data_IF_905321194961
#
_entry.id   IF_905321194961
#
_cell.length_a   1.000
_cell.length_b   1.000
_cell.length_c   1.000
_cell.angle_alpha   90.00
_cell.angle_beta   90.00
_cell.angle_gamma   90.00
#
_symmetry.space_group_name_H-M   'P 1'
#
loop_
_entity.id
_entity.type
_entity.pdbx_description
1 polymer ?
#
# COMPACT_ATOMS: atom_id res chain seq x y z
N UNK A 1 34.28 6.94 -14.44
CA UNK A 1 33.36 6.40 -14.41
C UNK A 1 32.51 5.37 -13.53
N UNK A 2 32.93 4.31 -13.47
CA UNK A 2 32.08 3.23 -12.72
C UNK A 2 31.31 3.57 -11.61
N UNK A 3 31.92 4.43 -10.37
CA UNK A 3 31.37 4.76 -9.21
C UNK A 3 30.00 5.37 -9.51
N UNK A 4 30.00 6.52 -10.71
CA UNK A 4 28.56 7.26 -10.74
C UNK A 4 27.59 6.27 -11.18
N UNK A 5 28.32 5.47 -12.06
CA UNK A 5 27.16 4.43 -12.80
C UNK A 5 26.34 3.58 -11.58
N UNK A 6 27.57 3.06 -10.36
CA UNK A 6 26.26 2.51 -9.43
C UNK A 6 25.66 2.83 -8.57
N UNK A 7 25.91 4.44 -8.32
CA UNK A 7 25.14 4.96 -7.60
C UNK A 7 23.83 4.98 -7.90
N UNK A 8 23.46 5.56 -9.71
CA UNK A 8 22.68 5.53 -10.53
C UNK A 8 21.82 4.59 -10.36
N UNK A 9 22.29 2.97 -10.40
CA UNK A 9 21.23 1.83 -10.43
C UNK A 9 20.78 1.56 -9.23
N UNK A 10 21.41 2.19 -8.05
CA UNK A 10 20.76 2.49 -6.43
C UNK A 10 19.74 3.12 -6.38
N UNK A 11 19.82 4.15 -6.72
CA UNK A 11 19.08 5.95 -6.49
C UNK A 11 17.72 5.55 -7.45
N UNK A 12 18.27 5.65 -8.60
CA UNK A 12 16.61 5.42 -9.94
C UNK A 12 15.47 4.21 -8.73
N UNK A 13 16.18 2.87 -8.47
CA UNK A 13 14.99 2.43 -7.77
C UNK A 13 14.07 2.54 -6.70
N UNK A 14 15.53 3.06 -5.34
CA UNK A 14 15.07 3.91 -4.13
C UNK A 14 14.01 4.93 -4.70
N UNK A 15 14.17 6.09 -5.35
CA UNK A 15 13.16 7.26 -5.78
C UNK A 15 12.06 6.70 -6.03
N UNK A 16 12.00 5.26 -7.33
CA UNK A 16 10.97 4.81 -7.51
C UNK A 16 9.90 4.61 -6.87
N UNK A 17 10.36 3.70 -5.72
CA UNK A 17 9.72 2.81 -4.51
C UNK A 17 9.37 3.77 -3.92
N UNK A 18 10.05 4.71 -3.19
CA UNK A 18 9.98 6.01 -2.51
C UNK A 18 8.41 7.02 -3.07
N UNK A 19 8.52 7.12 -4.27
CA UNK A 19 7.43 7.83 -4.26
C UNK A 19 6.21 6.97 -4.79
N UNK A 20 6.39 5.87 -5.33
CA UNK A 20 5.38 4.87 -5.07
C UNK A 20 4.24 5.04 -3.34
N UNK A 21 5.38 4.44 -2.89
CA UNK A 21 5.00 4.28 -1.46
C UNK A 21 4.30 5.88 -0.61
N UNK A 22 4.87 6.50 -1.44
CA UNK A 22 4.35 7.82 -0.71
C UNK A 22 2.77 8.05 -1.46
N UNK A 23 2.72 7.91 -2.92
CA UNK A 23 1.26 8.35 -3.63
C UNK A 23 0.20 7.07 -2.98
N UNK A 24 0.77 5.49 -2.75
CA UNK A 24 -0.09 4.46 -2.10
C UNK A 24 -0.63 4.97 -0.68
N UNK A 25 -0.17 5.43 0.41
CA UNK A 25 0.00 6.09 1.28
C UNK A 25 -1.35 7.08 1.31
N UNK A 26 -0.85 7.88 0.72
CA UNK A 26 -1.71 9.26 0.91
C UNK A 26 -3.12 8.68 -0.44
N UNK A 27 -3.25 7.71 -1.19
CA UNK A 27 -4.83 7.03 -1.95
C UNK A 27 -5.22 6.10 -0.73
N UNK A 28 -4.43 5.65 -0.10
CA UNK A 28 -5.53 5.16 0.89
C UNK A 28 -6.35 5.50 2.06
N UNK A 29 -5.37 6.82 2.07
CA UNK A 29 -6.21 7.79 3.24
C UNK A 29 -7.64 8.37 2.39
N UNK A 30 -7.66 8.58 1.56
CA UNK A 30 -9.09 9.03 0.73
C UNK A 30 -9.85 9.05 0.81
N UNK A 31 -11.00 7.45 1.43
CA UNK A 31 -11.59 6.74 1.97
C UNK A 31 -12.27 7.27 3.25
N UNK A 32 -11.24 7.59 3.93
CA UNK A 32 -11.92 7.94 5.63
C UNK A 32 -12.21 9.42 5.56
N UNK A 33 -10.73 10.28 4.98
CA UNK A 33 -11.19 12.20 4.62
C UNK A 33 -11.90 12.50 3.81
N UNK A 34 -12.49 11.74 2.63
CA UNK A 34 -13.65 12.38 1.89
C UNK A 34 -14.63 11.27 2.34
N UNK A 35 -15.03 10.61 3.09
CA UNK A 35 -16.08 10.32 3.59
C UNK A 35 -17.22 11.07 3.36
N UNK A 36 -17.38 12.25 4.80
CA UNK A 36 -18.04 13.30 4.67
C UNK A 36 -18.80 13.87 3.70
N UNK A 37 -17.54 13.89 2.47
CA UNK A 37 -17.74 14.59 1.35
C UNK A 37 -18.64 13.75 0.49
N UNK A 38 -18.08 12.56 0.23
CA UNK A 38 -19.22 11.78 -0.43
C UNK A 38 -20.61 11.56 -0.15
N UNK A 39 -20.83 11.23 1.10
CA UNK A 39 -21.99 11.15 1.87
C UNK A 39 -23.04 12.92 1.79
N UNK A 40 -22.42 13.83 2.05
CA UNK A 40 -23.25 15.33 1.30
C UNK A 40 -23.28 14.81 -0.20
N UNK A 41 -22.14 14.34 -0.97
CA UNK A 41 -22.38 14.98 -2.68
C UNK A 41 -23.60 13.46 -2.81
N UNK A 42 -23.44 12.65 -2.41
CA UNK A 42 -24.54 11.67 -2.87
C UNK A 42 -25.33 11.46 -2.22
N UNK A 43 -25.86 12.20 -1.00
CA UNK A 43 -27.16 12.06 -0.25
C UNK A 43 -27.06 10.36 0.21
N UNK A 44 -25.92 9.72 0.49
CA UNK A 44 -25.46 8.49 1.11
C UNK A 44 -26.21 8.28 2.33
N UNK A 45 -26.56 7.49 2.49
CA UNK A 45 -27.00 6.17 3.48
C UNK A 45 -25.73 6.03 4.51
N UNK A 46 -25.79 5.92 6.20
CA UNK A 46 -24.71 5.21 6.27
C UNK A 46 -24.46 3.87 6.02
N UNK A 47 -25.38 2.87 5.94
CA UNK A 47 -25.20 1.72 5.16
C UNK A 47 -24.29 1.86 3.60
N UNK A 48 -24.85 2.54 2.33
CA UNK A 48 -24.06 3.66 1.67
C UNK A 48 -22.86 3.80 1.14
N UNK A 49 -22.50 4.35 2.47
CA UNK A 49 -21.38 5.30 3.28
C UNK A 49 -20.32 4.16 3.15
N UNK A 50 -20.57 3.14 4.36
CA UNK A 50 -20.28 1.89 4.44
C UNK A 50 -19.62 1.08 3.48
N UNK A 51 -20.29 0.73 2.29
CA UNK A 51 -20.42 -0.02 1.19
C UNK A 51 -18.86 0.54 0.50
N UNK A 52 -18.21 1.89 0.27
CA UNK A 52 -16.93 2.37 -0.34
C UNK A 52 -16.05 1.61 0.42
N UNK A 53 -16.28 1.42 2.00
CA UNK A 53 -14.68 0.84 2.71
C UNK A 53 -15.09 -0.80 2.50
N UNK A 54 -16.09 -0.91 2.21
CA UNK A 54 -15.83 -2.65 1.66
C UNK A 54 -15.94 -3.48 1.13
N UNK A 55 -16.41 -2.37 -0.38
CA UNK A 55 -16.05 -3.07 -1.59
C UNK A 55 -14.52 -2.37 -2.00
N UNK A 56 -13.53 -1.39 -1.54
CA UNK A 56 -12.06 -1.61 -1.45
C UNK A 56 -11.56 -2.45 -0.40
N UNK A 57 -12.39 -3.34 0.22
CA UNK A 57 -11.54 -3.91 1.23
C UNK A 57 -11.58 -5.77 0.15
N UNK A 58 -12.69 -5.28 -0.26
CA UNK A 58 -13.06 -6.94 -1.44
C UNK A 58 -11.89 -7.18 -2.08
N UNK A 59 -12.02 -5.54 -2.82
CA UNK A 59 -10.41 -5.24 -4.08
C UNK A 59 -9.74 -5.85 -3.40
N UNK A 60 -8.77 -5.29 -2.62
CA UNK A 60 -7.41 -5.44 -1.70
C UNK A 60 -7.30 -7.30 -1.60
N UNK A 61 -8.55 -7.62 -1.05
CA UNK A 61 -8.55 -9.52 -0.72
C UNK A 61 -8.18 -10.06 -1.86
N UNK A 62 -8.57 -9.76 -3.48
CA UNK A 62 -8.75 -10.29 -4.47
C UNK A 62 -7.60 -9.70 -5.33
N UNK A 63 -6.75 -8.65 -5.21
CA UNK A 63 -5.76 -9.02 -5.67
C UNK A 63 -4.29 -8.95 -4.91
N UNK A 64 -4.61 -9.31 -3.92
CA UNK A 64 -3.64 -10.16 -2.85
C UNK A 64 -4.00 -11.97 -3.10
N UNK A 65 -5.07 -12.23 -3.08
CA UNK A 65 -5.64 -13.58 -3.71
C UNK A 65 -4.97 -13.92 -5.28
N UNK A 66 -4.59 -12.81 -5.57
CA UNK A 66 -4.58 -13.59 -7.06
C UNK A 66 -2.52 -12.78 -7.15
N UNK A 67 -2.16 -12.33 -6.16
CA UNK A 67 -0.74 -11.40 -6.53
C UNK A 67 0.01 -12.55 -6.31
N UNK A 68 0.43 -13.50 -5.57
CA UNK A 68 1.37 -14.43 -5.52
C UNK A 68 1.46 -15.32 -6.87
N UNK A 69 -0.14 -15.65 -7.70
CA UNK A 69 0.49 -16.09 -9.11
C UNK A 69 0.63 -15.65 -10.10
N UNK A 70 0.10 -14.09 -10.07
CA UNK A 70 0.51 -13.04 -11.11
C UNK A 70 2.25 -12.90 -10.87
N UNK A 71 2.63 -12.71 -9.79
CA UNK A 71 4.47 -12.52 -9.62
C UNK A 71 4.93 -13.72 -9.73
N UNK A 72 4.38 -14.82 -10.07
CA UNK A 72 5.13 -16.08 -10.03
C UNK A 72 5.04 -15.94 -11.54
N UNK A 73 4.37 -16.04 -12.27
CA UNK A 73 3.59 -16.04 -13.59
C UNK A 73 4.35 -15.05 -14.66
N UNK A 74 4.18 -13.79 -14.42
CA UNK A 74 4.64 -12.70 -15.29
C UNK A 74 6.01 -11.93 -15.31
N UNK A 75 6.78 -12.54 -13.83
CA UNK A 75 7.71 -11.66 -13.36
C UNK A 75 7.16 -10.75 -12.27
N UNK A 76 7.96 -10.11 -11.86
CA UNK A 76 7.85 -8.93 -10.77
C UNK A 76 7.61 -7.78 -11.70
N UNK A 77 8.81 -7.47 -12.18
CA UNK A 77 8.83 -5.89 -13.29
C UNK A 77 7.51 -5.55 -13.71
N UNK A 78 6.74 -6.98 -14.71
CA UNK A 78 5.81 -7.01 -15.45
C UNK A 78 4.28 -6.33 -14.63
N UNK A 79 4.35 -7.14 -13.40
CA UNK A 79 3.18 -7.00 -12.67
C UNK A 79 3.41 -5.64 -11.90
N UNK A 80 4.64 -5.50 -11.60
CA UNK A 80 4.56 -4.20 -11.04
C UNK A 80 3.94 -2.90 -11.97
N UNK A 81 4.63 -2.83 -13.16
CA UNK A 81 3.96 -2.18 -14.36
C UNK A 81 2.61 -1.93 -14.70
N UNK A 82 2.48 -3.03 -14.72
CA UNK A 82 0.67 -3.85 -15.12
C UNK A 82 0.00 -2.86 -13.83
N UNK A 83 0.01 -3.66 -12.94
CA UNK A 83 -0.80 -2.99 -11.13
C UNK A 83 -0.40 -1.66 -11.01
N UNK A 84 0.42 -0.70 -11.20
CA UNK A 84 0.71 0.55 -11.51
C UNK A 84 -0.58 0.95 -12.24
N UNK A 85 -0.36 0.70 -13.43
CA UNK A 85 -1.36 1.19 -15.02
C UNK A 85 -2.92 0.78 -14.13
N UNK A 86 -3.49 0.11 -13.48
CA UNK A 86 -4.26 -0.12 -12.83
C UNK A 86 -4.39 1.09 -11.70
N UNK A 87 -3.67 1.39 -10.67
CA UNK A 87 -3.69 2.29 -10.04
C UNK A 87 -4.31 3.95 -10.71
N UNK A 88 -3.02 3.94 -11.67
CA UNK A 88 -3.13 5.70 -12.05
C UNK A 88 -4.43 5.33 -12.91
N UNK A 89 -5.41 4.48 -13.38
CA UNK A 89 -6.77 4.43 -14.27
C UNK A 89 -7.64 4.35 -12.98
N UNK A 90 -7.38 3.77 -11.87
CA UNK A 90 -8.67 4.09 -10.78
C UNK A 90 -8.42 5.50 -10.03
N UNK A 91 -7.28 6.15 -10.27
CA UNK A 91 -7.54 7.77 -9.84
C UNK A 91 -7.66 8.48 -11.34
N UNK A 92 -7.39 8.00 -12.43
CA UNK A 92 -8.33 8.74 -13.57
C UNK A 92 -9.92 8.58 -13.16
N UNK A 93 -10.29 7.39 -12.69
CA UNK A 93 -11.59 7.05 -12.62
C UNK A 93 -12.10 8.25 -11.35
N UNK A 94 -11.49 8.91 -10.50
CA UNK A 94 -11.85 9.17 -9.48
C UNK A 94 -11.72 11.01 -9.95
N UNK A 95 -10.68 11.24 -10.70
CA UNK A 95 -11.24 12.30 -11.50
C UNK A 95 -12.15 13.29 -12.19
N UNK A 96 -12.78 11.89 -12.80
CA UNK A 96 -13.81 11.46 -13.67
C UNK A 96 -15.14 11.95 -13.38
N UNK A 97 -15.36 10.87 -11.95
CA UNK A 97 -16.32 10.07 -11.65
C UNK A 97 -17.43 11.64 -11.13
N UNK A 98 -18.35 11.14 -11.46
CA UNK A 98 -19.87 11.85 -11.20
C UNK A 98 -20.98 10.92 -10.30
N UNK A 99 -20.26 10.11 -10.38
CA UNK A 99 -21.78 9.19 -9.72
C UNK A 99 -21.31 8.35 -8.71
N UNK A 100 -22.16 7.82 -7.80
CA UNK A 100 -21.25 6.98 -6.46
C UNK A 100 -21.14 5.62 -7.30
N UNK A 101 -21.57 5.05 -8.09
CA UNK A 101 -20.83 3.73 -8.68
C UNK A 101 -19.61 3.91 -9.51
N UNK A 102 -19.38 4.83 -9.88
CA UNK A 102 -18.05 4.74 -10.15
C UNK A 102 -16.86 5.15 -9.07
N UNK A 103 -17.14 5.68 -8.05
CA UNK A 103 -16.81 6.04 -6.60
C UNK A 103 -15.96 4.62 -6.23
N UNK A 104 -17.49 3.58 -6.07
CA UNK A 104 -17.20 2.26 -6.07
C UNK A 104 -16.54 1.51 -6.39
N UNK A 105 -16.02 1.62 -7.90
CA UNK A 105 -15.37 1.06 -9.19
C UNK A 105 -14.08 1.45 -8.87
N UNK A 106 -13.73 2.70 -8.62
CA UNK A 106 -12.46 3.06 -8.40
C UNK A 106 -11.59 3.08 -7.42
N UNK A 107 -12.51 3.11 -5.78
CA UNK A 107 -12.01 2.46 -4.76
C UNK A 107 -11.16 1.05 -4.73
N UNK A 108 -12.42 0.24 -5.33
CA UNK A 108 -11.88 -1.11 -5.29
C UNK A 108 -10.87 -1.73 -5.88
N UNK A 109 -10.38 -0.93 -7.31
CA UNK A 109 -9.15 -1.06 -7.84
C UNK A 109 -8.66 -0.33 -7.52
N UNK A 110 -8.41 0.95 -6.01
CA UNK A 110 -7.47 1.98 -6.12
C UNK A 110 -6.37 0.56 -4.96
N UNK A 111 -7.62 0.38 -3.97
CA UNK A 111 -7.08 -0.25 -2.58
C UNK A 111 -6.30 -1.58 -3.11
N UNK A 112 -6.69 -2.72 -4.17
CA UNK A 112 -6.50 -3.72 -4.57
C UNK A 112 -5.23 -3.45 -5.17
N UNK A 113 -5.15 -2.32 -6.28
CA UNK A 113 -3.64 -2.59 -6.87
C UNK A 113 -2.60 -1.20 -5.88
N UNK A 114 -2.94 -0.91 -4.81
CA UNK A 114 -1.90 -0.16 -3.89
C UNK A 114 -1.07 -1.51 -3.01
N UNK A 115 -2.32 -1.95 -2.56
CA UNK A 115 -1.88 -3.42 -1.55
C UNK A 115 -1.05 -4.39 -2.74
N UNK A 116 -1.24 -4.55 -3.65
CA UNK A 116 -0.58 -5.83 -4.81
C UNK A 116 0.32 -4.98 -5.04
N UNK A 117 0.97 -3.33 -4.92
CA UNK A 117 2.44 -2.64 -5.20
C UNK A 117 2.82 -2.97 -4.18
N UNK A 118 2.67 -2.56 -2.94
CA UNK A 118 2.72 -2.86 -1.75
C UNK A 118 3.88 -3.88 -1.47
N UNK A 119 2.78 -5.06 -2.00
CA UNK A 119 3.83 -6.24 -1.88
C UNK A 119 4.60 -6.44 -2.73
N UNK A 120 4.73 -5.64 -4.10
CA UNK A 120 5.39 -6.26 -4.70
C UNK A 120 6.76 -5.22 -4.41
N UNK A 121 6.71 -4.08 -4.02
CA UNK A 121 7.53 -3.42 -3.52
C UNK A 121 8.50 -3.95 -2.25
N UNK A 122 7.80 -4.73 -1.42
CA UNK A 122 8.31 -5.16 -0.39
C UNK A 122 9.39 -6.47 -0.96
N UNK A 123 8.93 -7.57 -1.90
CA UNK A 123 9.37 -8.84 -2.57
C UNK A 123 10.76 -7.91 -3.44
N UNK A 124 10.47 -6.76 -4.06
CA UNK A 124 11.63 -6.11 -5.19
C UNK A 124 12.52 -5.50 -4.12
N UNK A 125 12.61 -4.98 -2.43
CA UNK A 125 13.67 -4.72 -2.10
C UNK A 125 14.81 -5.01 -1.66
N UNK A 126 14.55 -6.13 -1.40
CA UNK A 126 15.65 -7.77 -0.91
C UNK A 126 16.45 -7.67 -2.38
N UNK A 127 16.09 -7.72 -3.37
CA UNK A 127 16.84 -7.70 -4.75
C UNK A 127 17.46 -6.34 -4.83
N UNK A 128 16.79 -5.63 -5.26
CA UNK A 128 17.89 -4.41 -5.42
C UNK A 128 18.80 -3.72 -4.14
N UNK A 129 18.37 -3.77 -2.73
CA UNK A 129 18.77 -3.12 -1.66
C UNK A 129 19.78 -4.45 -0.99
N UNK A 130 20.08 -5.92 -1.44
CA UNK A 130 20.43 -7.13 -0.68
C UNK A 130 21.38 -6.68 0.50
N UNK A 131 22.21 -5.63 0.52
CA UNK A 131 22.81 -5.56 1.60
C UNK A 131 22.32 -4.56 2.95
N UNK A 132 21.17 -4.01 2.56
CA UNK A 132 20.35 -3.44 3.57
C UNK A 132 18.79 -3.48 3.45
N UNK A 133 18.41 -4.61 3.26
CA UNK A 133 17.17 -4.99 2.75
C UNK A 133 16.28 -4.73 3.72
N UNK A 134 16.20 -4.77 5.41
CA UNK A 134 14.87 -4.33 6.44
C UNK A 134 15.11 -3.08 6.81
N UNK A 135 16.46 -2.05 6.51
CA UNK A 135 16.69 -0.96 6.47
C UNK A 135 15.73 0.01 5.48
N UNK A 136 15.81 -0.56 3.95
CA UNK A 136 15.13 0.05 3.09
C UNK A 136 13.30 -0.27 2.93
N UNK A 137 13.26 -1.25 3.57
CA UNK A 137 12.09 -1.82 3.97
C UNK A 137 11.27 -0.77 4.92
N UNK A 138 11.92 -0.64 5.75
CA UNK A 138 11.07 0.72 7.26
C UNK A 138 10.95 2.09 6.56
N UNK A 139 12.21 2.55 5.35
CA UNK A 139 12.34 3.98 5.29
C UNK A 139 11.19 3.47 4.57
N UNK A 140 10.69 3.11 3.61
CA UNK A 140 9.77 2.64 2.68
C UNK A 140 8.67 2.91 3.03
N UNK A 141 8.10 1.87 4.32
CA UNK A 141 7.00 2.21 5.14
C UNK A 141 6.76 3.07 6.01
N UNK A 142 7.65 4.46 6.10
CA UNK A 142 8.08 5.36 7.06
C UNK A 142 7.73 6.66 6.16
N UNK A 143 7.96 6.31 4.91
CA UNK A 143 7.65 7.15 3.52
C UNK A 143 6.21 6.79 3.08
N UNK A 144 5.56 5.88 3.33
CA UNK A 144 3.98 5.43 3.45
C UNK A 144 3.22 6.15 4.25
N UNK A 145 3.98 5.99 5.54
CA UNK A 145 2.96 7.09 6.81
C UNK A 145 3.14 8.44 6.72
N UNK A 146 4.14 8.58 6.27
CA UNK A 146 3.93 10.44 5.60
C UNK A 146 2.77 10.59 4.61
N UNK A 147 2.68 9.76 3.41
CA UNK A 147 1.88 10.13 2.85
C UNK A 147 0.55 9.83 3.34
N UNK A 148 0.16 8.69 4.42
CA UNK A 148 -1.02 8.47 4.60
C UNK A 148 -1.26 9.75 5.67
N UNK A 149 0.08 10.31 6.76
CA UNK A 149 -0.76 11.25 8.00
C UNK A 149 -0.99 12.54 7.18
N UNK A 150 0.18 12.43 6.51
CA UNK A 150 0.27 13.75 5.53
C UNK A 150 -0.68 14.33 5.04
N UNK A 151 -1.48 13.81 4.22
CA UNK A 151 -2.22 13.96 3.17
C UNK A 151 -3.85 14.09 4.17
N UNK A 152 -3.74 13.30 5.27
CA UNK A 152 -4.75 13.56 5.96
C UNK A 152 -4.58 14.67 6.91
N UNK A 153 -3.81 15.22 7.41
CA UNK A 153 -3.24 16.86 8.03
C UNK A 153 -3.48 17.61 6.53
N UNK A 154 -3.10 18.06 5.28
CA UNK A 154 -3.22 18.76 4.93
C UNK A 154 -4.74 18.91 4.24
N UNK A 155 -5.42 17.50 3.55
CA UNK A 155 -6.42 17.66 2.63
C UNK A 155 -7.05 17.91 4.06
N UNK A 156 -7.70 17.36 5.26
CA UNK A 156 -8.34 18.23 6.19
C UNK A 156 -8.60 19.50 6.73
N UNK A 157 -7.36 19.90 6.88
CA UNK A 157 -7.50 21.55 6.76
C UNK A 157 -7.82 22.02 5.33
N UNK A 158 -7.16 21.82 4.29
CA UNK A 158 -7.86 22.71 3.56
C UNK A 158 -8.62 22.41 2.16
N UNK A 159 -8.83 20.80 2.12
CA UNK A 159 -9.32 20.41 0.83
C UNK A 159 -10.56 19.27 1.09
N UNK A 160 -11.32 19.33 2.07
CA UNK A 160 -12.66 19.03 2.30
C UNK A 160 -13.68 19.34 1.27
N UNK A 161 -13.70 19.26 0.22
CA UNK A 161 -14.63 19.34 -0.86
C UNK A 161 -14.49 18.46 -2.22
N UNK A 162 -15.57 18.00 -2.93
CA UNK A 162 -15.78 17.38 -3.87
C UNK A 162 -14.33 17.89 -4.93
N UNK A 163 -14.39 19.41 -5.46
CA UNK A 163 -13.18 19.33 -6.18
C UNK A 163 -12.01 19.14 -5.60
N UNK A 164 -11.57 19.53 -4.06
CA UNK A 164 -10.45 18.96 -3.08
C UNK A 164 -9.90 17.41 -3.61
N UNK A 165 -11.31 16.59 -3.71
CA UNK A 165 -10.93 15.21 -3.77
C UNK A 165 -10.56 15.17 -5.44
N UNK A 166 -11.30 15.55 -6.24
CA UNK A 166 -10.98 15.57 -7.68
C UNK A 166 -9.05 16.11 -7.67
N UNK A 167 -8.83 17.17 -7.34
CA UNK A 167 -7.50 17.47 -7.39
C UNK A 167 -6.68 17.01 -7.13
N UNK A 168 -6.88 16.43 -5.89
CA UNK A 168 -6.01 15.77 -5.06
C UNK A 168 -6.01 13.98 -5.42
N UNK A 169 -6.23 13.62 -6.46
CA UNK A 169 -6.61 12.43 -7.40
C UNK A 169 -6.36 12.57 -8.67
N UNK A 170 -6.20 14.07 -8.94
CA UNK A 170 -5.12 14.54 -9.99
C UNK A 170 -3.85 14.33 -9.97
N UNK A 171 -3.25 14.84 -8.57
CA UNK A 171 -1.90 14.75 -8.21
C UNK A 171 -1.42 13.45 -8.04
N UNK A 172 -2.24 12.43 -7.19
CA UNK A 172 -1.83 10.93 -7.24
C UNK A 172 -1.71 10.22 -8.36
N UNK A 173 -2.54 10.99 -9.51
CA UNK A 173 -2.71 10.26 -10.62
C UNK A 173 -1.17 10.60 -11.22
N UNK A 174 -0.43 11.47 -11.61
CA UNK A 174 0.43 12.79 -11.90
C UNK A 174 2.04 11.72 -11.22
N UNK A 175 1.94 11.61 -9.98
CA UNK A 175 2.86 10.84 -8.93
C UNK A 175 2.94 9.47 -9.48
N UNK A 176 1.69 8.44 -10.02
CA UNK A 176 1.63 7.21 -10.44
C UNK A 176 2.06 7.11 -12.07
N UNK A 177 2.11 7.99 -13.12
CA UNK A 177 2.69 8.38 -13.90
C UNK A 177 4.29 8.54 -14.10
N UNK A 178 4.67 9.40 -13.18
CA UNK A 178 6.19 9.32 -12.86
C UNK A 178 6.24 8.05 -12.44
N UNK A 179 6.08 7.78 -11.13
CA UNK A 179 6.79 6.13 -10.34
C UNK A 179 6.61 5.13 -11.59
N UNK A 180 5.27 4.91 -12.57
CA UNK A 180 5.64 3.88 -13.62
C UNK A 180 6.44 4.27 -14.91
N UNK A 181 6.94 5.62 -14.79
CA UNK A 181 8.04 5.99 -15.77
C UNK A 181 9.11 5.65 -15.12
N UNK A 182 9.71 5.85 -13.76
CA UNK A 182 10.61 5.48 -12.96
C UNK A 182 10.72 4.21 -12.93
N UNK A 183 9.72 3.31 -12.93
CA UNK A 183 9.90 1.55 -12.62
C UNK A 183 10.26 1.21 -14.01
N UNK A 184 10.14 2.01 -15.40
CA UNK A 184 10.30 1.50 -16.52
C UNK A 184 11.86 1.40 -16.98
N UNK A 185 12.44 2.41 -16.12
CA UNK A 185 14.06 3.13 -15.93
C UNK A 185 14.54 2.46 -14.96
N UNK A 186 13.90 1.28 -14.25
CA UNK A 186 14.64 1.01 -13.28
C UNK A 186 14.97 -0.57 -13.75
N UNK A 187 16.48 -0.48 -13.39
CA UNK A 187 16.78 -1.99 -13.72
C UNK A 187 17.08 -2.80 -13.36
N UNK A 188 15.26 -3.72 -13.31
CA UNK A 188 15.78 -5.01 -12.77
C UNK A 188 16.05 -6.18 -13.33
N UNK A 189 17.52 -6.36 -13.85
CA UNK A 189 18.75 -7.15 -14.35
C UNK A 189 18.23 -8.44 -13.80
N UNK A 190 17.40 -9.01 -12.71
CA UNK A 190 17.88 -10.04 -11.80
C UNK A 190 17.18 -11.22 -12.24
N UNK A 191 15.88 -10.79 -13.48
CA UNK A 191 14.93 -11.74 -13.47
C UNK A 191 15.27 -12.68 -15.09
N UNK A 192 16.16 -13.37 -14.57
CA UNK A 192 16.85 -14.28 -15.78
C UNK A 192 15.76 -15.78 -14.74
N UNK A 193 14.64 -16.09 -15.33
CA UNK A 193 13.55 -17.27 -15.32
C UNK A 193 14.74 -18.33 -14.72
N UNK A 194 14.71 -18.66 -13.72
CA UNK A 194 15.25 -20.18 -13.28
C UNK A 194 14.00 -20.89 -13.10
N UNK A 195 14.00 -21.26 -14.53
CA UNK A 195 12.79 -22.45 -15.06
C UNK A 195 13.56 -23.78 -13.72
N UNK A 196 12.69 -24.07 -12.85
CA UNK A 196 13.61 -25.25 -11.97
C UNK A 196 13.19 -25.15 -10.57
N UNK A 197 12.41 -26.12 -10.16
CA UNK A 197 12.07 -25.79 -8.51
C UNK A 197 11.70 -25.14 -7.67
N UNK A 198 10.56 -25.65 -7.49
CA UNK A 198 9.51 -24.71 -6.27
C UNK A 198 10.24 -24.96 -4.92
N UNK A 199 11.45 -25.33 -5.21
CA UNK A 199 12.17 -25.85 -3.62
C UNK A 199 13.22 -25.12 -3.06
N UNK A 200 13.85 -24.19 -3.70
CA UNK A 200 14.39 -22.80 -3.05
C UNK A 200 13.59 -21.79 -3.07
N UNK A 201 12.48 -21.73 -2.07
CA UNK A 201 12.01 -20.23 -2.22
C UNK A 201 13.34 -19.85 -0.63
N UNK A 202 14.12 -18.98 -1.00
CA UNK A 202 15.25 -18.18 0.28
C UNK A 202 14.12 -18.22 1.17
N UNK A 203 14.60 -18.72 2.01
CA UNK A 203 13.83 -18.49 3.64
C UNK A 203 14.12 -16.99 3.77
N UNK A 204 13.84 -16.57 4.21
CA UNK A 204 13.58 -15.10 5.13
C UNK A 204 13.93 -15.50 6.33
N UNK A 205 15.55 -15.21 6.33
CA UNK A 205 15.85 -15.10 7.52
C UNK A 205 15.55 -14.04 7.82
N UNK A 206 14.97 -13.58 8.74
CA UNK A 206 14.92 -12.46 10.20
C UNK A 206 16.39 -12.56 10.87
N UNK A 207 16.96 -11.16 10.67
CA UNK A 207 17.67 -10.87 11.41
C UNK A 207 17.36 -11.40 12.73
N UNK A 208 17.94 -12.59 12.99
CA UNK A 208 18.04 -13.22 14.42
C UNK A 208 19.59 -12.50 14.99
N UNK A 209 19.57 -11.36 15.62
CA UNK A 209 20.55 -10.79 16.55
C UNK A 209 21.26 -11.83 17.10
N UNK A 210 22.93 -11.87 16.57
CA UNK A 210 23.72 -12.80 17.65
C UNK A 210 23.56 -12.17 19.19
N UNK A 211 22.90 -13.34 19.73
CA UNK A 211 22.69 -13.43 21.08
C UNK A 211 23.10 -14.43 21.54
N UNK A 212 24.51 -15.00 21.75
CA UNK A 212 25.24 -15.59 22.69
C UNK A 212 24.69 -17.30 22.61
N UNK A 213 25.60 -17.81 22.14
CA UNK A 213 25.92 -19.42 21.81
C UNK A 213 25.81 -19.87 23.05
N UNK A 214 24.87 -20.01 24.43
CA UNK A 214 25.57 -21.19 25.46
C UNK A 214 24.10 -22.36 24.86
N UNK A 215 24.62 -23.18 25.18
CA UNK A 215 24.76 -25.07 24.85
C UNK A 215 24.03 -25.05 25.96
N UNK A 216 22.23 -25.30 25.26
CA UNK A 216 21.76 -26.41 26.14
C UNK A 216 20.35 -27.02 25.50
N UNK A 217 20.05 -28.23 25.25
CA UNK A 217 19.16 -29.16 25.39
C UNK A 217 18.49 -29.11 23.75
N UNK A 218 18.18 -30.14 23.02
CA UNK A 218 17.47 -30.31 22.14
C UNK A 218 15.64 -30.13 22.92
N UNK A 219 14.75 -29.49 22.12
CA UNK A 219 13.70 -29.10 22.27
C UNK A 219 13.32 -28.74 20.73
N UNK A 220 13.24 -29.40 20.10
CA UNK A 220 12.29 -29.11 18.70
C UNK A 220 10.82 -29.00 19.75
N UNK A 221 10.73 -27.73 20.20
CA UNK A 221 8.92 -27.19 20.44
C UNK A 221 8.39 -26.69 18.70
N UNK A 222 7.73 -27.69 18.00
CA UNK A 222 7.07 -26.71 16.75
C UNK A 222 5.81 -25.86 17.72
N UNK A 223 5.98 -24.40 17.39
CA UNK A 223 4.95 -23.54 17.49
C UNK A 223 4.09 -24.51 17.71
N UNK A 224 2.94 -24.17 18.90
CA UNK A 224 2.26 -25.52 18.72
C UNK A 224 1.19 -25.16 17.94
N UNK A 225 0.11 -25.14 16.77
CA UNK A 225 -0.92 -24.74 16.09
C UNK A 225 -1.91 -23.83 16.79
N UNK A 226 -1.85 -24.08 18.35
CA UNK A 226 -2.44 -22.80 18.77
C UNK A 226 -1.84 -21.64 19.24
N UNK A 227 -0.60 -21.59 19.46
CA UNK A 227 0.29 -20.64 19.31
C UNK A 227 0.38 -19.32 17.91
N UNK A 228 0.03 -20.29 16.99
CA UNK A 228 -0.07 -20.26 15.45
C UNK A 228 -1.99 -19.00 15.11
N UNK A 229 -2.42 -19.74 15.80
CA UNK A 229 -3.62 -19.54 15.40
C UNK A 229 -4.01 -17.57 16.72
N UNK A 230 -3.71 -17.81 18.08
CA UNK A 230 -3.52 -16.97 18.55
C UNK A 230 -2.93 -15.67 18.05
N UNK A 231 -1.45 -16.20 17.10
CA UNK A 231 -0.84 -14.50 16.83
C UNK A 231 -2.08 -14.30 15.89
N UNK A 232 -2.80 -15.07 14.78
CA UNK A 232 -3.59 -14.79 13.68
C UNK A 232 -4.66 -14.41 14.36
N UNK A 233 -5.19 -14.22 15.40
CA UNK A 233 -6.52 -13.60 16.08
C UNK A 233 -6.01 -12.50 16.56
N UNK A 234 -5.13 -12.32 17.31
CA UNK A 234 -4.12 -11.34 17.60
C UNK A 234 -3.86 -10.17 16.45
N UNK A 235 -3.55 -10.28 15.72
CA UNK A 235 -3.03 -9.85 14.52
C UNK A 235 -4.23 -8.92 13.52
N UNK A 236 -5.57 -9.81 14.08
CA UNK A 236 -6.94 -10.13 12.99
C UNK A 236 -7.49 -8.63 13.85
N UNK A 237 -7.22 -9.02 15.05
CA UNK A 237 -7.84 -7.62 15.90
C UNK A 237 -6.92 -6.14 16.11
N UNK A 238 -6.02 -6.12 15.72
CA UNK A 238 -5.11 -5.49 15.63
C UNK A 238 -5.36 -4.25 14.19
N UNK A 239 -5.50 -5.42 13.50
CA UNK A 239 -5.93 -4.55 12.04
C UNK A 239 -7.23 -4.33 12.04
N UNK A 240 -8.36 -4.45 12.90
CA UNK A 240 -9.81 -4.25 12.67
C UNK A 240 -10.05 -3.08 13.50
N UNK A 241 -9.46 -2.80 14.46
CA UNK A 241 -9.03 -1.51 15.37
C UNK A 241 -8.18 -0.85 14.48
N UNK A 242 -7.19 -0.98 14.26
CA UNK A 242 -5.87 0.46 13.08
C UNK A 242 -6.82 0.50 12.16
N UNK A 243 -7.94 0.09 11.41
CA UNK A 243 -8.30 0.50 9.66
C UNK A 243 -9.80 1.10 10.28
N UNK A 244 -10.99 0.54 11.55
CA UNK A 244 -11.45 1.09 12.03
C UNK A 244 -11.23 2.54 12.73
N UNK A 245 -10.19 2.94 13.44
CA UNK A 245 -9.71 4.24 13.42
C UNK A 245 -9.66 4.97 12.31
N UNK A 246 -8.82 4.62 11.34
CA UNK A 246 -8.19 5.21 10.28
C UNK A 246 -9.36 5.32 8.79
N UNK A 247 -10.20 5.01 9.22
CA UNK A 247 -11.54 5.17 8.02
C UNK A 247 -12.72 5.80 8.99
N UNK A 248 -13.09 5.92 10.28
CA UNK A 248 -13.96 6.34 10.87
C UNK A 248 -14.11 7.39 11.66
N UNK A 249 -12.71 7.57 12.50
CA UNK A 249 -12.38 8.23 13.62
C UNK A 249 -12.45 9.75 12.82
N UNK A 250 -11.85 10.26 11.75
CA UNK A 250 -12.30 11.45 10.83
C UNK A 250 -13.81 11.87 11.13
N UNK A 251 -14.44 11.04 10.41
CA UNK A 251 -15.84 11.24 10.44
C UNK A 251 -17.04 11.62 11.77
N UNK A 252 -16.44 10.55 12.78
CA UNK A 252 -16.95 10.57 14.00
C UNK A 252 -16.57 11.84 14.44
N UNK A 253 -15.25 12.43 14.76
CA UNK A 253 -15.19 13.52 14.94
C UNK A 253 -15.87 14.94 14.68
N UNK A 254 -16.18 15.02 12.74
CA UNK A 254 -16.79 15.77 12.86
C UNK A 254 -18.56 15.80 13.29
N UNK A 255 -19.06 14.67 13.43
CA UNK A 255 -20.36 14.29 13.98
C UNK A 255 -20.18 14.78 14.72
N UNK A 256 -19.63 13.72 15.85
CA UNK A 256 -20.11 13.59 17.30
C UNK A 256 -20.21 14.82 18.31
N UNK A 257 -18.68 15.49 17.63
CA UNK A 257 -17.99 16.87 18.38
C UNK A 257 -18.31 18.22 17.53
N UNK A 258 -19.05 18.13 16.77
CA UNK A 258 -19.17 19.15 15.38
C UNK A 258 -17.54 20.03 15.14
N UNK A 259 -16.36 19.34 15.50
CA UNK A 259 -15.54 19.95 15.15
C UNK A 259 -15.16 19.94 13.76
N UNK A 260 -14.54 21.44 13.33
CA UNK A 260 -14.24 22.19 11.74
C UNK A 260 -13.16 21.34 11.64
N UNK A 261 -13.78 20.88 10.16
CA UNK A 261 -12.69 19.28 9.58
C UNK A 261 -11.08 20.05 9.44
N UNK A 262 -11.06 21.05 9.83
CA UNK A 262 -9.37 21.52 9.36
C UNK A 262 -9.03 21.53 10.82
N UNK A 263 -9.55 20.99 12.39
CA UNK A 263 -9.24 20.54 13.32
C UNK A 263 -9.89 19.24 13.79
N UNK A 264 -10.33 18.15 13.06
CA UNK A 264 -10.27 17.15 12.95
C UNK A 264 -9.03 16.15 12.79
#
# INVERSE_FOLDING_TARGET
MDKRMKMWKKAVPFLCFAVLMFGLGSSDSLRGIFAPVFQNRYALSDPQLSMIVTISYVGNLLFLSLGGKLLDTFGRKTVALSVTGIWVLSMLLNVVSGSYPCILISMFFALGASTLLNTTVNILTPVVFSGYAGLMVNIFFFIQGIGTSGSQFVLGRYGLSYSGFKGVSLLLLLIGVAAGALLLLTPLDGEKKEKGNPSKAVPFKGQQSEMTQSKEGKMKQNPGKAVFILLCIMIGFYFIGEHGIMNWLFSYCIQAFSVPGGKA
#
